data_IF_700050481259
#
_entry.id   IF_700050481259
#
_cell.length_a   1.000
_cell.length_b   1.000
_cell.length_c   1.000
_cell.angle_alpha   90.00
_cell.angle_beta   90.00
_cell.angle_gamma   90.00
#
_symmetry.space_group_name_H-M   'P 1'
#
loop_
_entity.id
_entity.type
_entity.pdbx_description
1 polymer ?
#
# COMPACT_ATOMS: atom_id res chain seq x y z
N UNK A 1 29.87 -38.84 29.38
CA UNK A 1 28.61 -38.98 29.35
C UNK A 1 27.48 -38.09 30.16
N UNK A 2 26.77 -36.52 29.86
CA UNK A 2 25.86 -36.46 30.23
C UNK A 2 25.29 -34.76 29.92
N UNK A 3 24.48 -34.78 28.84
CA UNK A 3 23.66 -33.60 28.91
C UNK A 3 24.23 -32.17 28.82
N UNK A 4 24.14 -31.97 27.51
CA UNK A 4 23.31 -30.74 26.58
C UNK A 4 21.70 -30.13 27.61
N UNK A 5 22.00 -29.03 28.14
CA UNK A 5 20.84 -28.19 28.14
C UNK A 5 20.48 -27.22 27.14
N UNK A 6 19.10 -27.10 26.60
CA UNK A 6 18.98 -26.60 25.48
C UNK A 6 18.91 -25.04 25.76
N UNK A 7 19.25 -24.03 25.11
CA UNK A 7 19.41 -22.77 25.24
C UNK A 7 17.89 -22.70 24.91
N UNK A 8 16.66 -21.82 25.94
CA UNK A 8 15.37 -21.59 25.53
C UNK A 8 15.54 -20.31 24.47
N UNK A 9 15.61 -20.19 23.19
CA UNK A 9 15.30 -18.48 22.50
C UNK A 9 13.68 -17.67 23.08
N UNK A 10 14.11 -16.50 24.41
CA UNK A 10 13.20 -15.98 24.51
C UNK A 10 13.13 -14.70 22.99
N UNK A 11 12.43 -15.30 22.26
CA UNK A 11 12.59 -14.22 21.19
C UNK A 11 10.97 -13.29 21.68
N UNK A 12 11.80 -12.02 22.22
CA UNK A 12 10.71 -10.83 22.77
C UNK A 12 10.13 -10.65 21.66
N UNK A 13 9.20 -10.55 21.06
CA UNK A 13 8.20 -9.31 20.09
C UNK A 13 8.71 -7.83 20.55
N UNK A 14 9.46 -6.66 19.88
CA UNK A 14 9.71 -5.62 19.95
C UNK A 14 7.90 -5.34 20.15
N UNK A 15 8.09 -4.32 21.46
CA UNK A 15 7.08 -3.68 21.61
C UNK A 15 7.00 -2.40 21.20
N UNK A 16 5.74 -2.13 20.26
CA UNK A 16 5.75 -0.42 19.58
C UNK A 16 6.05 0.64 20.78
N UNK A 17 7.35 1.00 20.68
CA UNK A 17 7.60 2.13 21.47
C UNK A 17 6.67 3.35 21.48
N UNK A 18 5.96 3.68 22.68
CA UNK A 18 4.79 4.83 23.06
C UNK A 18 5.06 6.02 21.90
N UNK A 19 4.18 6.50 20.96
CA UNK A 19 3.82 7.37 20.74
C UNK A 19 3.00 8.18 21.23
N UNK A 20 3.98 9.45 21.53
CA UNK A 20 3.88 10.86 21.75
C UNK A 20 3.30 11.61 20.63
N UNK A 21 2.34 12.01 20.87
CA UNK A 21 1.40 12.95 19.71
C UNK A 21 2.90 14.39 18.67
N UNK A 22 2.61 14.40 17.40
CA UNK A 22 3.71 15.31 17.12
C UNK A 22 3.43 15.14 15.72
N UNK A 23 2.79 16.14 14.97
CA UNK A 23 2.41 15.97 13.33
C UNK A 23 3.40 15.96 12.79
N UNK A 24 4.09 14.32 12.16
CA UNK A 24 5.27 14.28 11.40
C UNK A 24 4.74 13.44 10.53
N UNK A 25 4.70 13.80 9.20
CA UNK A 25 4.43 12.91 8.16
C UNK A 25 5.50 11.03 8.00
N UNK A 26 4.69 10.32 7.85
CA UNK A 26 5.16 9.00 8.25
C UNK A 26 4.31 7.98 7.38
N UNK A 27 3.89 8.61 6.07
CA UNK A 27 3.43 7.82 5.03
C UNK A 27 4.01 7.86 3.78
N UNK A 28 4.80 6.87 3.20
CA UNK A 28 5.12 6.74 1.81
C UNK A 28 3.71 5.86 1.36
N UNK A 29 3.78 7.25 0.34
CA UNK A 29 3.14 6.27 -0.87
C UNK A 29 3.25 5.31 -1.96
N UNK A 30 3.21 4.45 -2.12
CA UNK A 30 3.31 3.94 -3.11
C UNK A 30 2.68 3.66 -4.55
N UNK A 31 2.86 4.12 -5.83
CA UNK A 31 1.82 3.94 -6.79
C UNK A 31 2.49 3.27 -8.05
N UNK A 32 2.34 2.08 -7.93
CA UNK A 32 2.90 1.35 -9.19
C UNK A 32 2.09 2.01 -10.51
N UNK A 33 2.86 2.33 -11.62
CA UNK A 33 2.27 2.33 -12.49
C UNK A 33 2.67 2.12 -14.41
N UNK A 34 1.79 1.93 -14.96
CA UNK A 34 1.92 1.60 -16.20
C UNK A 34 1.49 2.43 -17.35
N UNK A 35 1.57 3.11 -18.58
CA UNK A 35 0.91 3.97 -19.37
C UNK A 35 -0.49 4.66 -18.61
N UNK A 36 -0.11 5.58 -17.66
CA UNK A 36 -0.64 6.70 -16.85
C UNK A 36 -0.88 7.99 -16.95
N UNK A 37 -0.06 8.11 -18.10
CA UNK A 37 -0.06 9.84 -18.19
C UNK A 37 -0.89 11.02 -17.95
N UNK A 38 -2.18 10.01 -18.22
CA UNK A 38 -3.62 11.06 -18.14
C UNK A 38 -3.96 11.26 -16.62
N UNK A 39 -3.38 10.71 -15.44
CA UNK A 39 -4.18 10.16 -14.18
C UNK A 39 -3.14 10.36 -13.34
N UNK A 40 -1.68 9.85 -13.88
CA UNK A 40 -1.03 9.67 -12.30
C UNK A 40 -0.92 11.16 -12.27
N UNK A 41 -0.72 12.21 -12.34
CA UNK A 41 -0.42 13.89 -12.01
C UNK A 41 -1.33 14.23 -10.98
N UNK A 42 -2.35 14.09 -11.37
CA UNK A 42 -4.15 13.95 -10.20
C UNK A 42 -3.77 13.24 -9.01
N UNK A 43 -3.45 11.86 -9.39
CA UNK A 43 -3.18 10.98 -8.29
C UNK A 43 -1.50 11.34 -7.22
N UNK A 44 -0.89 11.97 -7.82
CA UNK A 44 0.02 12.27 -6.96
C UNK A 44 0.04 13.53 -6.27
N UNK A 45 -0.72 14.43 -6.93
CA UNK A 45 -1.07 15.38 -6.08
C UNK A 45 -2.46 15.46 -5.14
N UNK A 46 -3.07 14.77 -5.35
CA UNK A 46 -3.90 14.17 -4.05
C UNK A 46 -3.42 13.56 -2.94
N UNK A 47 -2.16 12.51 -3.38
CA UNK A 47 -1.75 12.24 -2.30
C UNK A 47 -0.93 13.05 -1.36
N UNK A 48 -0.20 13.96 -1.86
CA UNK A 48 0.56 15.28 -0.95
C UNK A 48 -0.04 16.20 -0.70
N UNK A 49 -1.40 16.36 -0.49
CA UNK A 49 -2.44 16.99 0.02
C UNK A 49 -2.70 16.63 1.14
N UNK A 50 -2.24 15.21 2.01
CA UNK A 50 -2.56 14.84 2.99
C UNK A 50 -1.37 14.81 4.03
N UNK A 51 -1.55 15.93 4.93
CA UNK A 51 -0.07 16.37 5.67
C UNK A 51 0.46 14.91 6.51
N UNK A 52 -0.42 13.99 6.82
CA UNK A 52 0.46 12.53 7.01
C UNK A 52 1.25 11.42 5.68
N UNK A 53 1.29 12.53 4.71
CA UNK A 53 2.07 11.74 3.86
C UNK A 53 3.57 12.43 3.50
N UNK A 54 4.60 11.54 3.38
CA UNK A 54 5.81 12.16 3.84
C UNK A 54 6.46 12.46 2.28
N UNK A 55 6.23 11.27 1.55
CA UNK A 55 6.97 11.30 0.46
C UNK A 55 5.69 10.27 -0.83
N UNK A 56 5.40 10.56 -2.13
CA UNK A 56 4.88 9.95 -2.84
C UNK A 56 5.67 9.14 -3.90
N UNK A 57 6.56 7.99 -3.66
CA UNK A 57 6.64 6.96 -4.89
C UNK A 57 6.28 6.30 -5.80
N UNK A 58 6.29 7.22 -7.36
CA UNK A 58 5.68 5.86 -8.37
C UNK A 58 6.70 4.84 -8.69
N UNK A 59 6.56 3.68 -9.24
CA UNK A 59 7.28 2.89 -9.52
C UNK A 59 6.96 2.31 -11.13
N UNK A 60 7.50 3.00 -12.14
CA UNK A 60 7.68 2.55 -13.44
C UNK A 60 7.62 1.30 -13.74
N UNK A 61 7.05 0.71 -14.06
CA UNK A 61 6.89 -0.81 -15.37
C UNK A 61 7.25 -0.64 -16.76
N UNK A 62 7.84 0.79 -17.34
CA UNK A 62 8.76 1.05 -18.24
C UNK A 62 7.23 1.66 -18.97
N UNK A 63 7.07 2.50 -18.94
CA UNK A 63 5.24 3.47 -19.55
C UNK A 63 6.26 4.04 -20.95
N UNK A 64 5.57 4.31 -21.89
CA UNK A 64 6.36 4.96 -22.93
C UNK A 64 5.40 5.53 -23.31
N UNK A 65 4.55 6.59 -22.62
CA UNK A 65 3.34 7.53 -22.63
C UNK A 65 4.22 8.73 -21.87
N UNK A 66 4.63 8.80 -21.00
CA UNK A 66 5.66 10.17 -20.37
C UNK A 66 4.74 10.22 -18.92
N UNK A 67 4.52 9.09 -18.83
CA UNK A 67 3.93 8.98 -17.09
C UNK A 67 4.94 9.75 -16.29
N UNK A 68 6.18 8.89 -16.28
CA UNK A 68 7.27 9.06 -15.14
C UNK A 68 7.77 10.81 -14.91
N UNK A 69 7.92 11.46 -16.08
CA UNK A 69 7.78 12.89 -16.02
C UNK A 69 6.49 13.31 -15.79
N UNK A 70 5.13 13.15 -16.25
CA UNK A 70 4.06 13.67 -15.42
C UNK A 70 4.02 13.59 -14.11
N UNK A 71 4.40 12.74 -13.43
CA UNK A 71 4.87 12.21 -11.86
C UNK A 71 5.64 13.20 -11.43
N UNK A 72 6.83 13.14 -11.73
CA UNK A 72 7.94 13.77 -11.26
C UNK A 72 7.70 15.33 -11.09
N UNK A 73 6.80 15.90 -12.46
CA UNK A 73 6.35 16.79 -12.18
C UNK A 73 5.24 17.18 -11.08
N UNK A 74 4.36 16.79 -10.67
CA UNK A 74 3.81 16.04 -9.66
C UNK A 74 4.42 16.26 -8.24
N UNK A 75 5.34 16.27 -8.06
CA UNK A 75 6.28 15.85 -6.95
C UNK A 75 6.26 14.63 -6.41
N UNK A 76 6.20 13.50 -7.12
CA UNK A 76 6.91 12.35 -7.29
C UNK A 76 7.77 11.80 -7.42
N UNK A 77 8.73 11.40 -6.37
CA UNK A 77 10.25 10.63 -6.30
C UNK A 77 9.29 9.43 -7.51
N UNK A 78 10.46 9.05 -8.41
CA UNK A 78 10.46 7.93 -9.49
C UNK A 78 11.22 6.47 -9.29
N UNK A 79 11.26 5.70 -9.28
CA UNK A 79 11.68 4.75 -9.36
C UNK A 79 11.43 3.78 -10.52
N UNK A 80 12.26 3.15 -11.56
CA UNK A 80 12.13 2.23 -12.48
C UNK A 80 12.28 0.84 -11.71
N UNK A 81 10.78 -0.19 -12.01
CA UNK A 81 10.58 -1.55 -11.85
C UNK A 81 11.75 -2.65 -12.11
N UNK A 82 12.44 -3.36 -11.19
CA UNK A 82 13.00 -4.26 -11.36
C UNK A 82 12.93 -5.15 -12.28
N UNK A 83 11.23 -5.87 -12.46
CA UNK A 83 10.70 -6.92 -13.26
C UNK A 83 8.99 -6.19 -13.41
N UNK A 84 9.30 -6.58 -14.74
CA UNK A 84 7.70 -6.26 -15.32
C UNK A 84 6.32 -7.10 -14.45
N UNK A 85 5.55 -6.25 -14.32
CA UNK A 85 4.16 -6.67 -13.23
C UNK A 85 3.94 -5.67 -12.07
N UNK A 86 2.85 -5.64 -12.04
CA UNK A 86 2.43 -5.09 -10.42
C UNK A 86 3.26 -5.26 -9.32
N UNK A 87 3.37 -6.69 -9.09
CA UNK A 87 3.55 -7.16 -8.03
C UNK A 87 5.19 -6.76 -7.73
N UNK A 88 5.66 -7.29 -8.84
CA UNK A 88 7.56 -6.36 -8.41
C UNK A 88 7.46 -5.25 -8.47
N UNK A 89 6.77 -4.51 -9.12
CA UNK A 89 6.53 -2.85 -8.78
C UNK A 89 6.09 -2.13 -7.23
N UNK A 90 5.37 -3.40 -6.82
CA UNK A 90 5.11 -2.98 -5.09
C UNK A 90 6.45 -3.47 -4.50
N UNK A 91 6.60 -4.30 -4.52
CA UNK A 91 8.15 -4.86 -3.88
C UNK A 91 8.98 -3.89 -3.86
N UNK A 92 9.61 -3.82 -4.83
CA UNK A 92 10.88 -2.30 -5.40
C UNK A 92 10.19 -0.92 -4.33
N UNK A 93 8.72 -0.70 -4.68
CA UNK A 93 8.50 0.09 -3.70
C UNK A 93 8.54 0.09 -2.31
N UNK A 94 7.67 -0.97 -1.51
CA UNK A 94 8.36 -1.62 -0.36
C UNK A 94 9.43 -1.34 0.17
N UNK A 95 10.75 -1.72 -0.95
CA UNK A 95 12.14 -1.73 -0.17
C UNK A 95 12.90 -0.31 -0.51
N UNK A 96 12.35 0.84 -1.90
CA UNK A 96 12.51 1.98 -1.76
C UNK A 96 11.78 2.95 -0.36
N UNK A 97 10.80 2.63 0.35
CA UNK A 97 9.84 3.37 1.20
C UNK A 97 10.98 3.58 2.48
N UNK A 98 10.70 4.73 2.97
CA UNK A 98 11.23 5.53 3.80
C UNK A 98 10.92 5.59 5.00
N UNK A 99 9.42 5.09 5.21
CA UNK A 99 8.64 5.64 6.47
C UNK A 99 8.21 4.30 7.04
N UNK A 100 7.71 4.16 8.38
CA UNK A 100 7.24 2.87 8.50
C UNK A 100 5.86 2.44 8.47
N UNK A 101 5.09 3.75 7.71
CA UNK A 101 3.46 3.22 7.10
C UNK A 101 3.66 3.10 5.88
N UNK A 102 3.30 1.97 4.87
CA UNK A 102 3.22 2.08 3.55
C UNK A 102 1.59 2.06 3.01
N UNK A 103 1.23 3.04 2.34
CA UNK A 103 0.06 3.35 1.40
C UNK A 103 0.09 2.93 -0.20
N UNK A 104 -0.77 1.99 -0.35
CA UNK A 104 -0.55 1.32 -2.17
C UNK A 104 -1.82 2.32 -2.77
N UNK A 105 -1.64 2.98 -3.65
CA UNK A 105 -2.73 3.60 -4.70
C UNK A 105 -2.35 2.95 -6.15
N UNK A 106 -3.37 2.91 -6.68
CA UNK A 106 -3.49 2.90 -8.33
C UNK A 106 -3.71 4.15 -9.09
N UNK A 107 -2.34 4.16 -10.27
CA UNK A 107 -1.84 5.54 -11.01
C UNK A 107 -3.43 5.75 -11.88
N UNK A 108 -4.25 4.97 -11.94
CA UNK A 108 -5.41 5.66 -12.85
C UNK A 108 -6.88 5.93 -11.90
N UNK A 109 -6.36 6.20 -10.85
CA UNK A 109 -7.45 6.74 -9.70
C UNK A 109 -8.20 7.83 -10.19
N UNK A 110 -9.68 7.50 -9.72
CA UNK A 110 -10.62 8.58 -10.25
C UNK A 110 -11.37 9.17 -9.56
N UNK A 111 -11.77 10.51 -9.29
CA UNK A 111 -13.14 10.62 -7.82
C UNK A 111 -12.90 10.11 -6.61
N UNK A 112 -11.44 10.88 -6.36
CA UNK A 112 -10.89 10.07 -5.11
C UNK A 112 -11.34 11.21 -3.57
N UNK A 113 -12.00 10.20 -2.74
CA UNK A 113 -12.62 10.98 -1.50
C UNK A 113 -11.38 12.11 -1.28
N UNK A 114 -11.58 12.78 -0.91
CA UNK A 114 -10.80 13.84 -0.02
C UNK A 114 -10.11 13.17 0.97
N UNK A 115 -10.76 12.15 1.92
CA UNK A 115 -10.33 12.28 3.25
C UNK A 115 -9.77 10.41 3.58
N UNK A 116 -9.35 10.30 1.92
CA UNK A 116 -9.43 8.54 1.87
C UNK A 116 -8.35 8.20 2.39
N UNK A 117 -6.93 8.82 2.44
CA UNK A 117 -5.83 8.31 2.88
C UNK A 117 -5.44 8.97 4.19
N UNK A 118 -6.55 9.93 4.82
CA UNK A 118 -6.62 9.69 6.57
C UNK A 118 -7.11 8.91 6.98
N UNK A 119 -8.41 8.37 6.50
CA UNK A 119 -8.78 7.05 6.35
C UNK A 119 -8.65 5.62 6.83
N UNK A 120 -7.80 6.02 5.50
CA UNK A 120 -6.73 4.21 5.59
C UNK A 120 -5.60 4.30 6.50
N UNK A 121 -5.07 5.22 6.97
CA UNK A 121 -3.93 5.27 7.28
C UNK A 121 -4.32 5.52 9.14
N UNK A 122 -5.24 6.01 9.85
CA UNK A 122 -6.03 6.09 11.19
C UNK A 122 -5.49 4.88 12.05
N UNK A 123 -6.42 3.85 11.66
CA UNK A 123 -6.03 2.77 12.13
C UNK A 123 -4.85 2.11 12.27
N UNK A 124 -3.93 2.23 11.63
CA UNK A 124 -2.46 2.16 11.37
C UNK A 124 -1.96 2.55 12.69
N UNK A 125 -1.95 3.72 12.22
CA UNK A 125 -1.10 5.41 13.25
C UNK A 125 -1.81 4.51 14.40
N UNK A 126 -3.02 4.94 15.44
CA UNK A 126 -3.67 4.46 16.07
C UNK A 126 -3.68 3.12 17.07
N UNK A 127 -2.59 1.90 15.74
CA UNK A 127 -2.41 0.88 16.44
C UNK A 127 -3.54 -0.08 16.82
N UNK A 128 -4.61 0.03 15.82
CA UNK A 128 -5.94 -0.11 15.84
C UNK A 128 -5.60 -1.70 15.06
N UNK A 129 -4.69 -1.87 13.91
CA UNK A 129 -4.76 -2.51 13.13
C UNK A 129 -3.24 -2.62 12.68
N UNK A 130 -2.76 -3.56 11.61
CA UNK A 130 -2.24 -3.64 11.10
C UNK A 130 -1.91 -4.16 9.73
N UNK A 131 -3.17 -3.80 8.74
CA UNK A 131 -3.24 -3.45 7.43
C UNK A 131 -4.86 -3.34 7.16
N UNK A 132 -5.09 -2.44 6.64
CA UNK A 132 -6.33 -1.92 6.37
C UNK A 132 -6.43 -1.41 4.93
N UNK A 133 -7.60 -2.48 4.42
CA UNK A 133 -7.93 -2.44 2.43
C UNK A 133 -9.18 -1.78 2.76
N UNK A 134 -8.76 -0.92 1.59
CA UNK A 134 -10.12 0.01 1.08
C UNK A 134 -11.78 -0.90 0.73
N UNK A 135 -12.56 -0.93 0.72
CA UNK A 135 -13.89 -1.24 0.08
C UNK A 135 -14.76 -0.02 -0.55
N UNK A 136 -14.80 -0.56 -1.89
CA UNK A 136 -15.53 0.27 -2.95
C UNK A 136 -17.00 0.16 -3.52
N UNK A 137 -18.01 0.69 -3.46
CA UNK A 137 -19.21 0.28 -4.15
C UNK A 137 -18.56 -0.36 -5.64
N UNK A 138 -19.17 -1.25 -5.86
CA UNK A 138 -18.91 -1.93 -7.50
C UNK A 138 -20.23 -2.17 -7.91
N UNK A 139 -20.39 -2.26 -8.98
CA UNK A 139 -21.66 -2.56 -9.89
C UNK A 139 -21.19 -3.50 -10.90
N UNK A 140 -19.95 -3.99 -10.95
CA UNK A 140 -19.15 -5.56 -11.34
C UNK A 140 -17.89 -5.83 -10.40
N UNK A 141 -17.47 -6.96 -10.71
CA UNK A 141 -16.67 -7.72 -9.76
C UNK A 141 -16.02 -9.20 -10.39
N UNK A 142 -16.06 -9.31 -11.27
CA UNK A 142 -16.62 -10.98 -11.47
C UNK A 142 -14.87 -11.90 -11.22
N UNK A 143 -14.30 -11.73 -11.15
CA UNK A 143 -12.71 -12.71 -11.07
C UNK A 143 -12.74 -12.63 -9.61
N UNK A 144 -13.41 -11.38 -9.14
CA UNK A 144 -13.17 -11.66 -6.97
C UNK A 144 -14.22 -12.40 -6.95
N UNK A 145 -15.34 -11.96 -6.98
CA UNK A 145 -16.22 -13.08 -7.08
C UNK A 145 -16.46 -14.23 -8.17
N UNK A 146 -16.21 -14.85 -9.00
CA UNK A 146 -16.39 -16.10 -9.59
C UNK A 146 -14.78 -17.23 -9.42
N UNK A 147 -13.64 -16.33 -9.11
CA UNK A 147 -12.34 -17.05 -9.24
C UNK A 147 -11.65 -17.23 -7.66
N UNK A 148 -11.53 -15.63 -7.20
CA UNK A 148 -10.50 -15.46 -5.98
C UNK A 148 -11.43 -15.67 -4.94
N UNK A 149 -12.82 -15.75 -4.56
CA UNK A 149 -13.30 -16.55 -3.41
C UNK A 149 -13.77 -17.65 -3.56
N UNK A 150 -13.94 -17.97 -4.66
CA UNK A 150 -14.16 -19.53 -4.10
C UNK A 150 -12.41 -20.49 -4.35
N UNK A 151 -11.87 -20.10 -4.47
CA UNK A 151 -10.32 -20.77 -4.86
C UNK A 151 -10.09 -20.30 -3.01
N UNK A 152 -9.95 -19.31 -2.75
CA UNK A 152 -9.63 -18.99 -1.19
C UNK A 152 -10.22 -19.69 -0.14
N UNK A 153 -11.58 -20.13 -0.43
CA UNK A 153 -12.68 -20.66 0.59
C UNK A 153 -12.54 -21.77 1.23
N UNK A 154 -11.33 -22.44 1.02
CA UNK A 154 -11.06 -23.57 1.39
C UNK A 154 -10.17 -23.74 1.97
N UNK A 155 -9.28 -22.42 1.56
CA UNK A 155 -7.94 -22.52 2.47
C UNK A 155 -8.25 -21.57 3.78
N UNK A 156 -9.14 -20.20 3.62
CA UNK A 156 -9.31 -19.70 4.47
C UNK A 156 -11.35 -19.75 5.16
N UNK A 157 -11.50 -21.02 5.76
CA UNK A 157 -12.89 -21.24 6.16
C UNK A 157 -13.48 -19.85 7.27
N UNK A 158 -12.60 -19.49 7.79
CA UNK A 158 -12.97 -18.59 9.05
C UNK A 158 -13.38 -17.07 8.10
N UNK A 159 -12.89 -16.92 7.20
CA UNK A 159 -12.89 -15.03 6.70
C UNK A 159 -14.67 -15.52 6.02
N UNK A 160 -15.41 -16.11 6.13
CA UNK A 160 -16.43 -16.00 5.92
C UNK A 160 -17.36 -14.84 5.61
N UNK A 161 -17.07 -13.71 6.65
CA UNK A 161 -17.67 -12.70 6.72
C UNK A 161 -17.70 -11.49 5.74
N UNK A 162 -17.10 -11.97 4.47
CA UNK A 162 -16.90 -10.73 3.68
C UNK A 162 -18.31 -10.63 3.22
N UNK A 163 -18.59 -9.40 3.35
CA UNK A 163 -20.11 -9.59 2.87
C UNK A 163 -20.39 -9.80 1.07
N UNK A 164 -21.64 -10.34 0.74
CA UNK A 164 -22.07 -10.25 -0.78
C UNK A 164 -21.74 -9.05 -1.04
N UNK A 165 -21.10 -8.69 -2.61
CA UNK A 165 -21.56 -7.46 -3.10
C UNK A 165 -23.39 -7.16 -3.27
#
# INVERSE_FOLDING_TARGET
MKRMKKNKDSRTKPQPAGRGAARQAHVTVVIPVLNESRTIGNVVKFALRDPCVAEVLVVDDGSIDGTPERAERAGARILTSSLLGKGASMEDGLQAAQTEFLLYLDGDLHGLRSDLIRRMTRPLVAGAADFVKAKFARRAGRVTALTAKPLLRPIFPNCRSLPSL
#
